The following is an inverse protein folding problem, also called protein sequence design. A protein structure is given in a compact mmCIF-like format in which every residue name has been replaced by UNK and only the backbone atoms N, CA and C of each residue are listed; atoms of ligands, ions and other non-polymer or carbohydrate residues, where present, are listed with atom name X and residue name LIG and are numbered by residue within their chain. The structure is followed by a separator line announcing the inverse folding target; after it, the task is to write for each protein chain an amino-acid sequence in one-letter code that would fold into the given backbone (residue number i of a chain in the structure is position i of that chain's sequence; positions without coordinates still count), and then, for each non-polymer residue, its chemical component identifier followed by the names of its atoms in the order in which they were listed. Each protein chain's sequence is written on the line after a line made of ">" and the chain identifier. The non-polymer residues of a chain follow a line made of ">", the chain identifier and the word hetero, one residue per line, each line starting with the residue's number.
data_IF_266343039936
#
_entry.id   IF_266343039936
#
_cell.length_a   1.000
_cell.length_b   1.000
_cell.length_c   1.000
_cell.angle_alpha   90.00
_cell.angle_beta   90.00
_cell.angle_gamma   90.00
#
_symmetry.space_group_name_H-M   'P 1'
#
loop_
_entity.id
_entity.type
_entity.pdbx_description
1 polymer ?
#
# COMPACT_ATOMS: atom_id res chain seq x y z
N UNK A 1 39.75 -36.11 -25.77
CA UNK A 1 39.25 -36.18 -24.58
C UNK A 1 39.19 -34.26 -24.06
N UNK A 2 38.42 -33.17 -24.54
CA UNK A 2 38.33 -32.61 -24.72
C UNK A 2 38.17 -31.74 -23.11
N UNK A 3 38.85 -30.98 -22.19
CA UNK A 3 38.57 -30.62 -21.23
C UNK A 3 37.38 -29.54 -21.35
N UNK A 4 36.79 -29.59 -20.56
CA UNK A 4 35.83 -28.39 -19.78
C UNK A 4 35.95 -27.28 -19.14
N UNK A 5 36.26 -26.27 -19.96
CA UNK A 5 36.27 -24.76 -19.05
C UNK A 5 34.77 -24.28 -19.23
N UNK A 6 33.99 -24.48 -18.25
CA UNK A 6 33.31 -23.85 -17.77
C UNK A 6 33.80 -22.17 -17.84
N UNK A 7 33.17 -21.31 -18.01
CA UNK A 7 33.35 -19.84 -17.81
C UNK A 7 32.24 -19.92 -16.69
N UNK A 8 33.45 -19.78 -15.46
CA UNK A 8 32.85 -18.98 -14.14
C UNK A 8 31.81 -17.74 -14.40
N UNK A 9 30.50 -17.79 -14.05
CA UNK A 9 29.89 -16.70 -14.37
C UNK A 9 29.65 -15.78 -13.09
N UNK A 10 30.72 -15.29 -13.13
CA UNK A 10 31.35 -14.28 -12.52
C UNK A 10 29.98 -13.24 -11.94
N UNK A 11 29.12 -13.16 -12.49
CA UNK A 11 28.02 -12.00 -13.05
C UNK A 11 27.36 -11.33 -11.67
N UNK A 12 27.71 -10.24 -10.90
CA UNK A 12 27.31 -10.14 -9.70
C UNK A 12 25.60 -10.44 -9.67
N UNK A 13 25.49 -11.21 -8.88
CA UNK A 13 23.84 -11.58 -8.13
C UNK A 13 23.73 -10.03 -8.22
N UNK A 14 22.69 -9.78 -8.73
CA UNK A 14 21.98 -8.32 -8.65
C UNK A 14 20.96 -8.59 -7.63
N UNK A 15 21.46 -8.05 -6.61
CA UNK A 15 20.92 -8.17 -5.15
C UNK A 15 19.65 -7.24 -5.39
N UNK A 16 18.53 -8.16 -4.93
CA UNK A 16 16.71 -8.15 -5.14
C UNK A 16 16.94 -6.78 -4.16
N UNK A 17 17.31 -5.70 -3.90
CA UNK A 17 16.98 -4.84 -2.96
C UNK A 17 15.91 -4.40 -2.63
N UNK A 18 15.24 -4.61 -1.64
CA UNK A 18 13.54 -4.53 -1.13
C UNK A 18 13.63 -2.95 -1.08
N UNK A 19 12.26 -2.40 -2.05
CA UNK A 19 12.54 -1.08 -2.06
C UNK A 19 11.88 0.04 -0.71
N UNK A 20 12.60 1.17 -0.28
CA UNK A 20 12.18 1.58 1.14
C UNK A 20 10.47 1.49 1.06
N UNK A 21 10.40 1.88 0.05
CA UNK A 21 8.57 2.00 -0.12
C UNK A 21 7.50 0.72 0.35
N UNK A 22 7.95 -0.60 -0.25
CA UNK A 22 7.68 -1.59 0.26
C UNK A 22 7.94 -1.66 1.89
N UNK A 23 9.23 -1.51 2.38
CA UNK A 23 9.07 -1.71 3.95
C UNK A 23 8.60 -0.42 4.74
N UNK A 24 8.71 0.81 4.28
CA UNK A 24 7.20 1.52 4.71
C UNK A 24 5.78 1.31 4.63
N UNK A 25 5.08 0.81 3.61
CA UNK A 25 3.70 0.08 3.40
C UNK A 25 3.84 -0.55 4.23
N UNK A 26 4.54 -1.97 4.49
CA UNK A 26 3.98 -2.84 5.47
C UNK A 26 4.45 -2.38 7.14
N UNK A 27 5.44 -1.69 7.23
CA UNK A 27 5.06 -0.79 9.13
C UNK A 27 3.78 -0.27 8.64
N UNK A 28 3.52 0.87 7.98
CA UNK A 28 2.40 1.41 8.20
C UNK A 28 0.95 0.10 8.27
N UNK A 29 1.32 -0.79 7.85
CA UNK A 29 0.03 -2.27 7.50
C UNK A 29 -0.06 -2.49 8.98
N UNK A 30 0.99 -2.87 9.42
CA UNK A 30 0.86 -3.30 10.66
C UNK A 30 0.68 -2.30 12.16
N UNK A 31 1.40 -1.08 11.73
CA UNK A 31 0.66 -0.19 12.65
C UNK A 31 -0.56 0.16 12.65
N UNK A 32 -1.47 -0.01 11.47
CA UNK A 32 -2.64 0.07 11.50
C UNK A 32 -3.52 -1.12 11.92
N UNK A 33 -3.24 -2.39 11.99
CA UNK A 33 -3.21 -3.68 12.22
C UNK A 33 -3.26 -3.77 14.21
N UNK A 34 -2.38 -3.13 14.51
CA UNK A 34 -2.33 -3.21 15.56
C UNK A 34 -3.22 -1.62 16.62
N UNK A 35 -3.14 -0.71 15.54
CA UNK A 35 -3.81 0.02 16.06
C UNK A 35 -5.72 -0.26 16.42
N UNK A 36 -6.20 -0.82 14.88
CA UNK A 36 -6.74 -2.25 14.83
C UNK A 36 -7.63 -2.76 16.18
N UNK A 37 -6.72 -3.55 16.59
CA UNK A 37 -7.10 -4.41 17.75
C UNK A 37 -7.15 -3.51 19.01
N UNK A 38 -6.93 -2.27 19.08
CA UNK A 38 -6.52 -1.83 20.59
C UNK A 38 -7.47 -0.76 20.94
N UNK A 39 -7.93 0.25 19.63
CA UNK A 39 -9.33 0.91 19.68
C UNK A 39 -10.26 0.37 19.70
N UNK A 40 -10.46 -0.77 19.71
CA UNK A 40 -12.11 -1.51 18.94
C UNK A 40 -13.34 -0.61 20.13
N UNK A 41 -12.85 0.04 21.05
CA UNK A 41 -13.95 0.66 21.93
C UNK A 41 -15.16 1.56 20.73
N UNK A 42 -16.25 0.88 21.04
CA UNK A 42 -17.41 1.09 20.26
C UNK A 42 -17.59 2.99 20.87
N UNK A 43 -17.66 3.38 19.58
CA UNK A 43 -18.19 4.83 19.56
C UNK A 43 -19.51 5.04 19.64
N UNK A 44 -20.51 5.68 20.25
CA UNK A 44 -21.71 5.95 19.73
C UNK A 44 -22.12 7.15 18.83
N UNK A 45 -22.16 7.37 17.88
CA UNK A 45 -22.30 8.58 17.23
C UNK A 45 -24.02 8.40 17.02
N UNK A 46 -24.18 9.57 17.42
CA UNK A 46 -25.76 10.23 17.42
C UNK A 46 -26.36 11.15 16.13
N UNK A 47 -27.07 10.69 15.50
CA UNK A 47 -27.51 11.41 14.32
C UNK A 47 -28.97 11.40 14.29
N UNK A 48 -29.49 12.58 14.97
CA UNK A 48 -31.42 13.26 14.81
C UNK A 48 -31.81 12.04 15.64
N UNK A 49 -32.06 10.43 15.13
CA UNK A 49 -33.15 9.79 15.53
C UNK A 49 -32.21 8.54 15.77
N UNK A 50 -31.15 8.19 15.14
CA UNK A 50 -30.56 7.53 14.92
C UNK A 50 -29.17 7.09 15.76
N UNK A 51 -28.86 6.12 16.48
CA UNK A 51 -27.34 5.60 17.24
C UNK A 51 -26.68 4.96 16.52
N UNK A 52 -25.77 5.07 15.57
CA UNK A 52 -24.78 3.86 15.62
C UNK A 52 -23.57 3.93 16.24
N UNK A 53 -22.99 2.44 16.86
CA UNK A 53 -22.41 2.32 17.43
C UNK A 53 -20.98 2.34 16.26
N UNK A 54 -20.27 2.38 15.72
CA UNK A 54 -19.20 2.63 15.12
C UNK A 54 -17.75 2.27 15.65
N UNK A 55 -16.64 1.37 15.21
CA UNK A 55 -15.53 1.61 15.95
C UNK A 55 -14.94 2.18 15.55
N UNK A 56 -13.99 2.95 15.99
CA UNK A 56 -13.05 4.06 15.61
C UNK A 56 -12.24 3.56 14.32
N UNK A 57 -11.96 2.06 14.36
CA UNK A 57 -11.68 1.27 13.07
C UNK A 57 -12.08 1.59 11.97
N UNK A 58 -13.70 1.59 11.26
CA UNK A 58 -14.51 1.79 10.47
C UNK A 58 -13.43 3.05 9.79
N UNK A 59 -13.83 4.31 10.58
CA UNK A 59 -13.10 5.57 10.24
C UNK A 59 -12.09 5.01 9.58
N UNK A 60 -10.63 4.45 10.45
CA UNK A 60 -9.69 4.57 9.66
C UNK A 60 -9.03 3.37 8.50
N UNK A 61 -10.13 2.08 8.61
CA UNK A 61 -9.76 1.85 7.30
C UNK A 61 -10.51 2.78 5.96
N UNK A 62 -11.90 3.14 6.04
CA UNK A 62 -12.26 4.42 5.10
C UNK A 62 -11.32 5.22 5.12
N UNK A 63 -10.47 5.59 6.08
CA UNK A 63 -9.74 6.93 5.36
C UNK A 63 -8.17 6.23 4.54
N UNK A 64 -7.76 4.88 4.72
CA UNK A 64 -7.12 4.31 4.21
C UNK A 64 -7.18 3.58 2.89
N UNK A 65 -8.46 3.47 2.69
CA UNK A 65 -9.33 3.07 1.44
C UNK A 65 -9.65 4.43 0.60
N UNK A 66 -9.67 5.43 1.36
CA UNK A 66 -9.99 6.49 0.13
C UNK A 66 -8.70 6.88 -0.30
N UNK A 67 -7.59 6.84 0.46
CA UNK A 67 -6.45 7.36 0.42
C UNK A 67 -5.77 6.93 -1.08
N UNK A 68 -6.15 5.46 -0.69
CA UNK A 68 -5.50 4.06 -1.69
C UNK A 68 -6.27 4.40 -3.11
N UNK A 69 -7.48 4.90 -3.05
CA UNK A 69 -8.14 4.77 -4.41
C UNK A 69 -8.26 6.57 -4.46
N UNK A 70 -7.78 7.32 -3.86
CA UNK A 70 -7.27 8.66 -4.74
C UNK A 70 -6.51 8.46 -5.11
N UNK A 71 -4.85 7.60 -4.72
CA UNK A 71 -3.52 7.67 -5.19
C UNK A 71 -3.79 7.17 -6.79
N UNK A 72 -5.08 5.97 -6.74
CA UNK A 72 -4.96 5.56 -7.94
C UNK A 72 -5.76 6.19 -9.26
N UNK A 73 -6.46 7.11 -8.49
CA UNK A 73 -7.36 8.23 -9.41
C UNK A 73 -6.53 9.18 -10.28
N UNK A 74 -5.43 9.57 -9.14
CA UNK A 74 -4.59 10.60 -9.76
C UNK A 74 -3.65 9.94 -10.62
N UNK A 75 -3.18 8.86 -10.40
CA UNK A 75 -2.51 7.77 -11.29
C UNK A 75 -2.86 7.75 -12.67
N UNK A 76 -4.13 7.32 -12.68
CA UNK A 76 -4.91 6.85 -13.66
C UNK A 76 -5.19 8.49 -14.95
N UNK A 77 -5.54 9.64 -13.75
CA UNK A 77 -5.60 10.65 -14.70
C UNK A 77 -4.17 11.42 -15.18
N UNK A 78 -3.10 11.13 -14.73
CA UNK A 78 -1.84 11.68 -14.65
C UNK A 78 -1.06 10.58 -16.05
N UNK A 79 -1.70 9.46 -16.03
CA UNK A 79 -1.13 8.69 -17.22
C UNK A 79 -1.84 8.64 -18.37
N UNK A 80 -3.32 9.07 -18.25
CA UNK A 80 -4.30 9.51 -19.48
C UNK A 80 -3.81 10.99 -19.96
N UNK A 81 -3.14 12.10 -19.53
CA UNK A 81 -2.44 13.20 -20.12
C UNK A 81 -1.01 12.92 -21.07
N UNK A 82 -0.42 11.98 -20.42
CA UNK A 82 0.95 11.63 -21.12
C UNK A 82 0.87 11.07 -22.66
N UNK A 83 -0.54 10.63 -22.75
CA UNK A 83 -1.00 10.00 -24.03
C UNK A 83 -1.55 10.78 -25.32
N UNK A 84 -1.22 12.17 -24.77
CA UNK A 84 -1.50 13.01 -25.77
C UNK A 84 -0.65 14.04 -26.01
N UNK A 85 0.52 13.38 -25.87
CA UNK A 85 1.58 14.72 -26.07
C UNK A 85 2.51 14.11 -27.04
N UNK A 86 2.07 12.43 -27.57
CA UNK A 86 2.98 11.88 -28.80
C UNK A 86 2.14 12.06 -30.32
N UNK A 87 1.30 13.03 -30.41
CA UNK A 87 0.58 13.27 -31.77
C UNK A 87 1.12 14.70 -32.30
#
# INVERSE_FOLDING_TARGET
>A
MSQWDTPVDDSPKRSQSISPGVIGGLIALVVLVIFIAQNNDKAVVEFLFWSFEVSLWFGLILAAALTLLAERLIAWGLRRRKRGQER
#
